data_IF_151768157941
#
_entry.id   IF_151768157941
#
_cell.length_a   1.000
_cell.length_b   1.000
_cell.length_c   1.000
_cell.angle_alpha   90.00
_cell.angle_beta   90.00
_cell.angle_gamma   90.00
#
_symmetry.space_group_name_H-M   'P 1'
#
loop_
_entity.id
_entity.type
_entity.pdbx_description
1 polymer ?
#
# COMPACT_ATOMS: atom_id res chain seq x y z
N UNK A 1 -8.85 -10.64 -18.50
CA UNK A 1 -9.48 -9.65 -18.13
C UNK A 1 -8.45 -8.68 -17.72
N UNK A 2 -8.66 -8.36 -16.18
CA UNK A 2 -8.24 -6.84 -15.54
C UNK A 2 -6.75 -6.76 -16.08
N UNK A 3 -5.93 -7.28 -15.97
CA UNK A 3 -4.58 -6.82 -16.81
C UNK A 3 -4.47 -6.71 -17.86
N UNK A 4 -5.69 -6.56 -19.11
CA UNK A 4 -5.73 -6.10 -20.21
C UNK A 4 -6.42 -5.03 -20.36
N UNK A 5 -7.22 -4.92 -19.35
CA UNK A 5 -8.19 -3.74 -19.28
C UNK A 5 -7.36 -2.81 -18.52
N UNK A 6 -5.73 -3.03 -17.90
CA UNK A 6 -4.77 -2.09 -17.38
C UNK A 6 -4.38 -1.31 -18.59
N UNK A 7 -3.70 -2.12 -19.65
CA UNK A 7 -2.68 -1.79 -20.96
C UNK A 7 -3.53 -0.50 -21.36
N UNK A 8 -4.83 -1.21 -21.77
CA UNK A 8 -5.09 0.03 -22.81
C UNK A 8 -5.46 1.30 -21.49
N UNK A 9 -5.92 1.11 -20.58
CA UNK A 9 -5.58 3.07 -19.49
C UNK A 9 -4.29 3.56 -19.94
N UNK A 10 -3.12 2.53 -19.93
CA UNK A 10 -2.21 3.14 -20.32
C UNK A 10 -1.61 3.74 -21.37
N UNK A 11 -1.41 2.62 -22.30
CA UNK A 11 -1.59 3.20 -23.77
C UNK A 11 -2.16 2.06 -24.94
N UNK A 12 -2.83 2.23 -25.87
CA UNK A 12 -3.94 1.41 -26.80
C UNK A 12 -2.57 0.75 -27.61
N UNK A 13 -1.58 0.88 -27.76
CA UNK A 13 -0.58 0.24 -28.44
C UNK A 13 -0.10 -1.12 -27.67
N UNK A 14 -0.20 -1.14 -26.35
CA UNK A 14 -0.15 -1.92 -25.48
C UNK A 14 -0.48 -3.40 -25.61
N UNK A 15 -1.74 -3.64 -26.06
CA UNK A 15 -2.64 -4.10 -27.03
C UNK A 15 -2.08 -4.91 -27.72
N UNK A 16 -1.72 -6.41 -27.66
CA UNK A 16 -1.32 -7.38 -28.82
C UNK A 16 -2.40 -7.97 -29.59
N UNK A 17 -2.61 -7.76 -30.59
CA UNK A 17 -4.00 -8.44 -31.87
C UNK A 17 -4.55 -9.71 -31.03
N UNK A 18 -3.95 -10.62 -30.53
CA UNK A 18 -4.36 -11.76 -29.81
C UNK A 18 -4.97 -11.03 -28.80
N UNK A 19 -4.43 -10.60 -27.60
CA UNK A 19 -5.01 -10.23 -26.27
C UNK A 19 -6.34 -9.41 -26.49
N UNK A 20 -6.06 -8.64 -27.66
CA UNK A 20 -7.74 -8.36 -28.28
C UNK A 20 -8.58 -9.17 -28.52
N UNK A 21 -8.48 -10.37 -29.35
CA UNK A 21 -9.32 -10.98 -29.77
C UNK A 21 -9.74 -12.45 -28.32
N UNK A 22 -8.63 -12.44 -27.42
CA UNK A 22 -8.87 -13.38 -25.91
C UNK A 22 -9.88 -12.57 -25.23
N UNK A 23 -10.00 -10.99 -25.21
CA UNK A 23 -10.60 -10.05 -24.46
C UNK A 23 -12.29 -10.75 -25.53
N UNK A 24 -12.64 -10.01 -26.73
CA UNK A 24 -13.54 -10.60 -27.15
C UNK A 24 -14.34 -11.80 -27.34
N UNK A 25 -13.58 -12.64 -27.31
CA UNK A 25 -13.88 -14.14 -26.90
C UNK A 25 -14.30 -14.52 -25.30
N UNK A 26 -13.79 -13.75 -24.17
CA UNK A 26 -14.58 -13.85 -22.89
C UNK A 26 -15.57 -12.86 -22.98
N UNK A 27 -15.73 -12.10 -23.86
CA UNK A 27 -16.88 -10.94 -23.85
C UNK A 27 -18.03 -11.82 -24.54
N UNK A 28 -17.79 -12.43 -25.44
CA UNK A 28 -19.11 -13.50 -26.18
C UNK A 28 -19.53 -14.62 -25.28
N UNK A 29 -19.33 -14.47 -23.78
CA UNK A 29 -19.99 -15.73 -22.71
C UNK A 29 -20.74 -15.16 -21.71
N UNK A 30 -20.39 -13.46 -22.18
CA UNK A 30 -21.65 -12.96 -20.63
C UNK A 30 -22.42 -11.33 -21.06
N UNK A 31 -22.02 -11.04 -22.13
CA UNK A 31 -22.53 -9.63 -22.72
C UNK A 31 -23.73 -9.40 -23.82
N UNK A 32 -24.56 -8.35 -23.84
CA UNK A 32 -26.13 -8.16 -24.60
C UNK A 32 -25.18 -7.72 -25.95
N UNK A 33 -26.13 -7.50 -26.67
CA UNK A 33 -25.63 -8.12 -28.49
C UNK A 33 -25.30 -6.35 -28.74
N UNK A 34 -25.51 -4.92 -27.74
CA UNK A 34 -25.15 -3.22 -28.33
C UNK A 34 -23.83 -3.58 -27.58
N UNK A 35 -23.62 -3.88 -26.32
CA UNK A 35 -21.88 -4.09 -25.66
C UNK A 35 -21.27 -4.82 -26.64
N UNK A 36 -21.52 -5.69 -27.70
CA UNK A 36 -20.81 -6.81 -28.16
C UNK A 36 -20.06 -5.75 -29.27
N UNK A 37 -21.16 -4.37 -29.94
CA UNK A 37 -21.00 -3.90 -31.01
C UNK A 37 -19.90 -2.98 -31.11
N UNK A 38 -20.35 -2.51 -29.41
CA UNK A 38 -19.34 -1.27 -29.07
C UNK A 38 -17.98 -1.71 -28.90
N UNK A 39 -17.86 -2.81 -28.25
CA UNK A 39 -16.11 -3.81 -27.94
C UNK A 39 -15.75 -3.80 -29.65
N UNK A 40 -16.50 -4.44 -30.38
CA UNK A 40 -15.96 -5.12 -31.50
C UNK A 40 -15.66 -3.91 -32.72
N UNK A 41 -16.22 -2.43 -32.35
CA UNK A 41 -16.36 -1.11 -32.68
C UNK A 41 -14.42 -0.33 -32.89
N UNK A 42 -14.69 -0.52 -30.86
CA UNK A 42 -13.42 -0.06 -30.26
C UNK A 42 -12.41 -1.14 -30.80
N UNK A 43 -12.21 -2.16 -30.89
CA UNK A 43 -11.07 -3.36 -30.91
C UNK A 43 -10.76 -3.19 -32.53
N UNK A 44 -11.83 -2.83 -33.54
CA UNK A 44 -11.34 -2.59 -34.85
C UNK A 44 -11.08 -1.30 -35.25
N UNK A 45 -11.12 -0.14 -33.94
CA UNK A 45 -10.78 1.26 -34.40
C UNK A 45 -9.44 1.19 -33.95
N UNK A 46 -9.01 0.48 -32.70
CA UNK A 46 -7.96 0.14 -32.05
C UNK A 46 -6.76 -0.98 -33.26
N UNK A 47 -6.90 -1.92 -33.74
CA UNK A 47 -6.91 -2.59 -34.77
C UNK A 47 -6.20 -1.84 -35.85
N UNK A 48 -7.45 -0.81 -36.45
CA UNK A 48 -7.42 0.44 -37.66
C UNK A 48 -6.17 1.26 -37.22
N UNK A 49 -6.17 1.63 -36.05
CA UNK A 49 -5.00 2.96 -35.94
C UNK A 49 -3.66 2.18 -35.75
N UNK A 50 -3.86 0.83 -35.01
CA UNK A 50 -2.26 0.01 -35.30
C UNK A 50 -1.80 -0.35 -37.05
N UNK A 51 -2.47 -0.06 -37.45
CA UNK A 51 -2.61 -0.38 -38.77
C UNK A 51 -1.89 0.37 -39.85
N UNK A 52 -2.60 1.72 -39.06
CA UNK A 52 -2.07 3.02 -39.82
C UNK A 52 -1.11 3.92 -39.58
N UNK A 53 -0.29 3.09 -38.21
CA UNK A 53 0.71 3.89 -37.60
C UNK A 53 2.08 3.68 -37.70
N UNK A 54 2.34 2.88 -39.24
CA UNK A 54 3.84 2.58 -39.66
C UNK A 54 4.33 3.88 -40.22
N UNK A 55 3.63 5.08 -40.21
CA UNK A 55 4.58 6.28 -40.60
C UNK A 55 4.04 7.83 -40.40
N UNK A 56 3.52 8.04 -38.98
CA UNK A 56 3.45 8.91 -38.20
C UNK A 56 3.92 8.62 -36.74
N UNK A 57 4.94 8.87 -35.99
CA UNK A 57 5.17 9.27 -34.18
C UNK A 57 3.53 10.08 -33.52
N UNK A 58 2.72 8.91 -33.52
CA UNK A 58 1.48 9.54 -32.75
C UNK A 58 1.53 9.46 -31.31
N UNK A 59 2.09 10.62 -30.60
CA UNK A 59 2.16 10.09 -28.95
C UNK A 59 0.98 10.84 -28.40
N UNK A 60 -0.14 11.37 -29.22
CA UNK A 60 -1.50 12.11 -29.22
C UNK A 60 -2.21 11.08 -29.16
N UNK A 61 -1.89 9.79 -29.09
CA UNK A 61 -2.87 8.27 -28.43
C UNK A 61 -3.00 8.07 -27.20
N UNK A 62 -2.25 8.58 -26.28
CA UNK A 62 -2.40 8.25 -25.13
C UNK A 62 -1.73 9.57 -24.25
N UNK A 63 -3.09 9.60 -23.52
CA UNK A 63 -3.21 10.86 -22.47
C UNK A 63 -2.87 10.87 -21.56
N UNK A 64 -1.89 9.75 -21.04
CA UNK A 64 -0.90 9.66 -20.45
C UNK A 64 0.62 10.14 -20.77
N UNK A 65 0.76 9.56 -21.77
CA UNK A 65 1.94 10.11 -22.17
C UNK A 65 2.21 11.91 -22.98
N UNK A 66 0.49 12.22 -23.24
CA UNK A 66 0.59 13.67 -23.70
C UNK A 66 0.64 14.55 -22.20
N UNK A 67 -0.05 14.04 -21.05
CA UNK A 67 0.28 14.74 -20.05
C UNK A 67 1.38 14.80 -19.68
N UNK A 68 2.45 13.73 -19.76
CA UNK A 68 3.92 13.67 -18.94
C UNK A 68 4.49 14.50 -19.70
N UNK A 69 4.39 14.54 -20.94
CA UNK A 69 5.21 15.57 -22.08
C UNK A 69 4.68 16.90 -21.43
N UNK A 70 3.94 17.49 -21.51
CA UNK A 70 2.96 18.57 -20.79
C UNK A 70 3.65 19.16 -19.55
N UNK A 71 3.72 18.05 -18.91
CA UNK A 71 4.35 18.16 -17.14
C UNK A 71 6.07 18.59 -17.23
N UNK A 72 6.70 17.80 -18.66
CA UNK A 72 8.30 17.66 -18.25
C UNK A 72 8.43 19.23 -19.10
N UNK A 73 7.73 19.44 -20.13
CA UNK A 73 7.65 20.40 -20.58
C UNK A 73 7.91 22.28 -19.52
N UNK A 74 7.52 21.91 -18.30
CA UNK A 74 6.99 22.78 -17.22
C UNK A 74 8.15 22.58 -16.19
N UNK A 75 8.91 21.02 -15.94
CA UNK A 75 9.56 20.75 -15.12
C UNK A 75 10.68 20.78 -15.17
N UNK A 76 11.25 20.35 -16.50
CA UNK A 76 13.06 20.35 -17.10
C UNK A 76 12.99 21.67 -17.15
N UNK A 77 12.47 23.05 -17.44
CA UNK A 77 13.40 24.47 -17.46
C UNK A 77 13.19 24.82 -15.91
N UNK A 78 12.35 24.03 -15.33
CA UNK A 78 12.13 24.53 -13.77
C UNK A 78 13.48 24.41 -12.95
N UNK A 79 14.49 23.06 -13.72
CA UNK A 79 15.52 22.40 -12.78
C UNK A 79 15.52 21.31 -12.27
N UNK A 80 13.70 20.76 -12.33
CA UNK A 80 13.53 19.71 -11.37
C UNK A 80 14.21 18.00 -12.02
N UNK A 81 14.55 17.31 -11.02
CA UNK A 81 15.27 16.25 -11.87
C UNK A 81 13.47 15.41 -11.63
N UNK A 82 13.49 14.25 -12.23
CA UNK A 82 12.18 13.67 -12.46
C UNK A 82 12.41 12.05 -12.93
N UNK A 83 12.20 11.48 -11.59
CA UNK A 83 12.00 9.95 -11.97
C UNK A 83 10.67 9.57 -12.49
N UNK A 84 10.47 8.53 -13.26
CA UNK A 84 9.64 8.17 -13.97
C UNK A 84 9.43 6.38 -13.68
N UNK A 85 8.47 5.83 -13.39
CA UNK A 85 8.00 4.55 -12.99
C UNK A 85 7.25 3.95 -13.55
N UNK A 86 7.40 3.09 -14.21
CA UNK A 86 6.39 2.13 -14.87
C UNK A 86 6.67 0.52 -14.92
N UNK A 87 5.52 -0.07 -14.64
CA UNK A 87 5.56 -1.77 -14.70
C UNK A 87 6.20 -2.63 -15.85
N UNK A 88 5.90 -2.09 -16.95
CA UNK A 88 6.07 -3.08 -18.06
C UNK A 88 6.97 -1.97 -18.83
N UNK A 89 8.07 -2.88 -19.41
CA UNK A 89 9.24 -2.04 -20.25
C UNK A 89 8.57 -1.76 -21.59
N UNK A 90 7.00 -2.19 -21.96
CA UNK A 90 6.66 -1.98 -23.15
C UNK A 90 6.49 -0.39 -23.01
N UNK A 91 5.80 -0.07 -22.09
CA UNK A 91 5.34 1.48 -21.69
C UNK A 91 6.59 2.34 -21.38
N UNK A 92 7.63 1.50 -20.70
CA UNK A 92 9.04 2.86 -20.73
C UNK A 92 9.60 2.63 -22.41
N UNK A 93 9.10 1.76 -23.30
CA UNK A 93 9.27 1.68 -24.49
C UNK A 93 8.78 3.21 -25.04
N UNK A 94 7.36 3.08 -25.19
CA UNK A 94 6.40 3.83 -25.57
C UNK A 94 6.80 5.43 -25.49
N UNK A 95 7.29 5.28 -23.73
CA UNK A 95 7.81 6.71 -23.23
C UNK A 95 9.03 6.91 -23.65
N UNK A 96 9.89 6.55 -23.99
CA UNK A 96 11.40 6.47 -24.39
C UNK A 96 11.43 7.14 -25.49
N UNK A 97 10.50 6.73 -26.66
CA UNK A 97 9.94 7.29 -27.87
C UNK A 97 9.87 8.46 -28.34
N UNK A 98 8.80 8.74 -27.11
CA UNK A 98 7.88 9.92 -26.91
C UNK A 98 8.52 11.34 -26.61
N UNK A 99 9.66 10.91 -25.29
CA UNK A 99 11.51 11.31 -24.90
C UNK A 99 11.60 11.86 -25.97
N UNK A 100 11.97 11.02 -26.90
CA UNK A 100 13.63 11.09 -28.12
C UNK A 100 12.68 11.91 -28.96
N UNK A 101 11.70 11.83 -29.19
CA UNK A 101 10.54 12.47 -30.89
C UNK A 101 10.79 14.30 -29.78
N UNK A 102 10.45 14.30 -28.62
CA UNK A 102 10.20 15.89 -27.92
C UNK A 102 11.97 16.52 -27.63
N UNK A 103 12.88 15.63 -27.93
CA UNK A 103 14.02 16.15 -27.68
C UNK A 103 14.28 16.00 -25.94
N UNK A 104 14.02 15.56 -25.41
CA UNK A 104 14.04 15.56 -24.04
C UNK A 104 15.43 14.33 -24.36
N UNK A 105 16.25 14.63 -23.08
CA UNK A 105 17.68 13.90 -22.72
C UNK A 105 16.91 12.72 -21.54
N UNK A 106 17.14 11.55 -21.09
CA UNK A 106 17.17 10.75 -20.16
C UNK A 106 17.72 9.40 -20.20
N UNK A 107 17.82 9.23 -18.75
CA UNK A 107 18.32 7.50 -18.64
C UNK A 107 17.75 6.38 -18.32
N UNK A 108 17.90 5.37 -18.37
CA UNK A 108 16.92 4.25 -18.07
C UNK A 108 17.61 3.03 -17.14
N UNK A 109 16.77 2.49 -16.53
CA UNK A 109 17.49 1.58 -16.10
C UNK A 109 15.45 0.62 -15.82
N UNK A 110 15.91 -0.71 -16.17
CA UNK A 110 14.90 -1.54 -16.18
C UNK A 110 15.82 -3.52 -16.13
N UNK A 111 14.81 -4.37 -16.02
CA UNK A 111 15.17 -5.48 -15.67
C UNK A 111 16.46 -6.21 -16.70
N UNK A 112 16.47 -5.72 -17.50
CA UNK A 112 17.70 -5.81 -18.81
C UNK A 112 18.98 -5.52 -18.59
N UNK A 113 18.49 -4.49 -17.91
CA UNK A 113 20.47 -3.63 -17.90
C UNK A 113 21.06 -4.40 -16.89
N UNK A 114 22.45 -4.33 -17.09
CA UNK A 114 23.27 -5.38 -16.74
C UNK A 114 23.73 -5.01 -15.21
N UNK A 115 23.69 -5.51 -14.40
CA UNK A 115 24.30 -5.22 -12.77
C UNK A 115 25.53 -4.51 -12.68
N UNK A 116 26.50 -4.32 -13.12
CA UNK A 116 27.81 -3.52 -13.49
C UNK A 116 27.27 -2.36 -13.94
N UNK A 117 26.50 -1.87 -14.77
CA UNK A 117 26.45 -0.52 -15.16
C UNK A 117 25.31 -0.07 -14.91
N UNK A 118 24.19 -0.65 -13.78
CA UNK A 118 23.64 0.27 -12.92
C UNK A 118 24.08 1.46 -11.86
N UNK A 119 24.99 0.70 -11.54
CA UNK A 119 25.75 1.72 -10.00
C UNK A 119 26.16 2.86 -11.47
N UNK A 120 26.93 2.77 -12.39
CA UNK A 120 27.44 3.93 -13.06
C UNK A 120 26.40 4.95 -13.80
N UNK A 121 25.14 4.27 -13.86
CA UNK A 121 24.12 5.20 -14.38
C UNK A 121 23.50 6.01 -12.76
N UNK A 122 23.01 5.35 -12.06
CA UNK A 122 22.38 5.34 -10.54
C UNK A 122 24.11 6.66 -10.33
N UNK A 123 25.19 6.90 -10.24
CA UNK A 123 25.94 7.93 -9.98
C UNK A 123 25.64 8.84 -10.86
N UNK A 124 25.98 8.86 -11.93
CA UNK A 124 25.90 10.01 -13.28
C UNK A 124 24.67 10.79 -13.04
N UNK A 125 23.57 10.13 -12.73
CA UNK A 125 22.39 10.84 -12.19
C UNK A 125 22.68 11.55 -11.08
N UNK A 126 22.91 10.65 -9.92
CA UNK A 126 23.29 12.00 -8.67
C UNK A 126 23.95 12.72 -8.75
N UNK A 127 25.07 12.55 -9.51
CA UNK A 127 26.05 13.60 -9.76
C UNK A 127 25.88 14.48 -11.13
N UNK A 128 24.71 14.49 -11.33
CA UNK A 128 24.07 15.76 -12.12
C UNK A 128 24.73 15.60 -13.63
N UNK A 129 25.87 14.93 -13.85
CA UNK A 129 26.26 14.65 -15.13
C UNK A 129 25.74 14.15 -16.46
N UNK A 130 24.23 13.67 -15.83
CA UNK A 130 23.63 12.79 -17.02
C UNK A 130 22.36 13.77 -17.37
N UNK A 131 21.19 13.21 -17.67
CA UNK A 131 19.82 13.25 -17.88
C UNK A 131 19.03 13.46 -16.70
N UNK A 132 18.16 14.95 -17.04
CA UNK A 132 17.10 15.38 -15.90
C UNK A 132 15.89 14.21 -15.64
N UNK A 133 16.04 13.22 -16.79
CA UNK A 133 14.80 12.07 -16.66
C UNK A 133 15.22 11.14 -16.41
N UNK A 134 14.84 9.79 -15.17
CA UNK A 134 15.04 8.82 -15.34
C UNK A 134 13.99 7.97 -15.39
N UNK A 135 14.35 7.42 -16.21
CA UNK A 135 13.27 5.93 -16.48
C UNK A 135 13.56 4.59 -15.62
N UNK A 136 12.30 4.16 -15.01
CA UNK A 136 12.50 3.13 -14.54
C UNK A 136 11.36 1.96 -14.11
N UNK A 137 11.89 1.21 -14.21
CA UNK A 137 10.95 -0.35 -14.11
C UNK A 137 10.56 -0.10 -12.45
N UNK A 138 9.07 -0.18 -11.89
CA UNK A 138 8.65 -0.43 -10.42
C UNK A 138 9.12 -1.48 -10.09
N UNK A 139 9.44 -2.63 -10.64
CA UNK A 139 10.39 -3.52 -10.30
C UNK A 139 12.13 -3.65 -9.99
N UNK A 140 12.91 -2.86 -10.66
CA UNK A 140 14.29 -2.43 -10.13
C UNK A 140 14.22 -1.68 -8.76
N UNK A 141 13.06 -1.36 -8.38
CA UNK A 141 13.02 -0.23 -7.60
C UNK A 141 12.81 -1.40 -5.72
N UNK A 142 12.71 -2.20 -6.11
CA UNK A 142 13.20 -3.48 -5.14
C UNK A 142 14.92 -3.54 -4.35
N UNK A 143 15.77 -3.09 -5.35
CA UNK A 143 17.24 -2.96 -5.50
C UNK A 143 17.65 -2.18 -4.27
N UNK A 144 17.52 -1.12 -3.73
CA UNK A 144 17.62 -0.36 -2.71
C UNK A 144 17.94 0.75 -3.42
N UNK A 145 17.71 0.86 -4.31
CA UNK A 145 18.84 2.09 -5.12
C UNK A 145 18.36 3.32 -4.28
N UNK A 146 19.51 4.58 -4.11
CA UNK A 146 19.13 5.85 -3.72
C UNK A 146 19.46 6.65 -4.82
N UNK A 147 18.25 7.75 -5.20
CA UNK A 147 17.99 8.55 -6.11
C UNK A 147 17.27 9.89 -5.69
N UNK A 148 18.10 10.24 -4.75
CA UNK A 148 17.81 11.46 -3.70
C UNK A 148 18.01 13.01 -4.59
N UNK A 149 18.92 12.99 -5.86
CA UNK A 149 18.54 14.14 -6.51
C UNK A 149 17.60 13.93 -7.45
N UNK A 150 16.65 13.50 -7.62
CA UNK A 150 15.30 13.50 -7.85
C UNK A 150 14.47 14.13 -7.05
N UNK A 151 13.87 15.93 -7.25
CA UNK A 151 12.66 15.97 -6.41
C UNK A 151 11.43 15.98 -6.78
N UNK A 152 11.05 15.22 -8.12
CA UNK A 152 10.23 14.98 -9.12
C UNK A 152 9.88 13.45 -8.86
N UNK A 153 8.62 12.87 -8.64
CA UNK A 153 8.58 11.31 -9.24
C UNK A 153 6.69 11.30 -10.02
N UNK A 154 7.08 10.74 -10.80
CA UNK A 154 5.95 10.32 -11.64
C UNK A 154 5.64 8.73 -11.54
N UNK A 155 4.50 8.28 -11.25
CA UNK A 155 3.98 7.00 -11.17
C UNK A 155 3.20 6.72 -12.43
N UNK A 156 3.40 6.22 -13.66
CA UNK A 156 2.42 6.30 -14.90
C UNK A 156 1.63 5.16 -14.63
N UNK A 157 1.54 4.02 -13.97
CA UNK A 157 0.90 2.92 -13.98
C UNK A 157 0.84 2.64 -12.57
N UNK A 158 0.07 2.61 -11.75
CA UNK A 158 -0.12 2.48 -9.87
C UNK A 158 0.24 0.89 -10.17
N UNK A 159 0.91 0.29 -8.82
CA UNK A 159 0.92 -0.95 -8.46
C UNK A 159 -0.28 -0.91 -7.96
N UNK A 160 -1.48 -2.63 -7.98
CA UNK A 160 -2.46 -3.26 -7.49
C UNK A 160 -2.00 -3.25 -5.75
N UNK A 161 -0.79 -3.78 -5.58
CA UNK A 161 -0.23 -3.40 -4.21
C UNK A 161 0.48 -1.46 -3.84
N UNK A 162 -0.27 -0.97 -3.18
CA UNK A 162 0.08 0.60 -2.56
C UNK A 162 2.05 0.20 -2.50
N UNK A 163 2.22 -0.88 -1.50
CA UNK A 163 3.66 -1.06 -0.79
C UNK A 163 4.33 -0.95 -2.33
N UNK A 164 4.34 -1.04 -3.62
CA UNK A 164 5.25 -1.30 -4.39
C UNK A 164 5.48 -0.24 -5.05
N UNK A 165 4.12 0.56 -5.20
CA UNK A 165 4.84 2.36 -5.56
C UNK A 165 5.73 3.29 -4.46
N UNK A 166 4.90 2.72 -2.93
CA UNK A 166 5.84 3.27 -1.94
C UNK A 166 7.43 3.26 -1.92
N UNK A 167 7.41 2.16 -1.78
CA UNK A 167 8.25 1.68 -2.32
C UNK A 167 9.71 2.23 -3.35
N UNK A 168 9.52 2.77 -4.23
CA UNK A 168 9.96 3.24 -5.46
C UNK A 168 9.53 5.08 -5.01
N UNK A 169 9.11 5.80 -4.46
CA UNK A 169 8.99 7.01 -4.11
C UNK A 169 9.54 6.69 -3.37
N UNK A 170 10.04 6.43 -1.94
CA UNK A 170 10.66 6.25 -0.70
C UNK A 170 12.10 6.03 -1.39
N UNK A 171 13.10 5.79 -3.19
CA UNK A 171 13.69 5.65 -3.28
C UNK A 171 14.64 7.42 -3.51
N UNK A 172 13.24 8.15 -3.62
CA UNK A 172 13.90 9.33 -3.93
C UNK A 172 13.46 10.32 -2.55
N UNK A 173 12.55 10.27 -2.03
CA UNK A 173 12.03 11.11 -0.25
C UNK A 173 13.52 9.74 0.43
N UNK A 174 14.33 9.97 0.69
CA UNK A 174 15.26 9.48 1.40
C UNK A 174 16.11 10.19 2.08
N UNK A 175 16.86 10.04 3.10
CA UNK A 175 18.00 10.50 3.92
C UNK A 175 19.15 11.03 2.48
N UNK A 176 19.50 12.43 2.69
CA UNK A 176 20.16 12.69 1.56
C UNK A 176 19.69 13.63 0.45
N UNK A 177 17.92 13.89 0.96
CA UNK A 177 17.59 14.70 0.28
C UNK A 177 17.57 16.09 0.54
N UNK A 178 17.80 17.15 -0.24
CA UNK A 178 17.52 18.13 0.56
C UNK A 178 16.24 19.26 -0.29
N UNK A 179 15.72 18.67 -1.42
CA UNK A 179 14.24 19.51 -1.90
C UNK A 179 13.07 18.53 -1.62
N UNK A 180 12.23 19.52 -1.42
CA UNK A 180 10.53 19.10 -1.24
C UNK A 180 10.48 18.09 -2.41
N UNK A 181 10.00 16.45 -2.54
CA UNK A 181 9.87 15.65 -3.43
C UNK A 181 8.08 15.68 -3.51
N UNK A 182 7.93 15.71 -5.16
CA UNK A 182 6.07 15.70 -4.94
C UNK A 182 5.98 14.97 -6.49
N UNK A 183 5.26 14.10 -5.68
CA UNK A 183 4.72 12.60 -6.44
C UNK A 183 3.41 12.57 -7.24
N UNK A 184 3.44 12.37 -8.25
CA UNK A 184 2.23 12.41 -9.76
C UNK A 184 1.80 11.04 -9.41
N UNK A 185 0.59 10.55 -9.20
CA UNK A 185 0.28 9.46 -9.34
C UNK A 185 -1.07 8.97 -10.71
N UNK A 186 -0.68 8.58 -11.38
CA UNK A 186 -1.36 9.04 -13.04
C UNK A 186 -2.62 8.07 -12.53
N UNK A 187 -3.94 8.60 -13.12
CA UNK A 187 -4.97 7.78 -13.08
C UNK A 187 -5.92 8.11 -14.09
N UNK A 188 -6.30 6.94 -14.67
CA UNK A 188 -7.13 7.44 -15.72
C UNK A 188 -8.67 6.94 -15.41
N UNK A 189 -9.52 8.27 -15.27
CA UNK A 189 -10.68 8.59 -15.42
C UNK A 189 -11.41 7.25 -16.01
N UNK A 190 -12.73 6.77 -14.60
CA UNK A 190 -13.91 6.03 -15.36
C UNK A 190 -13.10 4.55 -15.69
N UNK A 191 -12.07 4.68 -15.39
CA UNK A 191 -11.77 2.93 -15.88
C UNK A 191 -11.03 2.07 -14.82
N UNK A 192 -10.62 1.00 -15.13
CA UNK A 192 -10.15 0.05 -14.34
C UNK A 192 -8.99 0.70 -13.11
N UNK A 193 -8.13 1.72 -13.71
CA UNK A 193 -7.16 2.02 -13.04
C UNK A 193 -7.94 2.82 -11.76
N UNK A 194 -8.83 4.03 -11.81
CA UNK A 194 -9.33 4.73 -10.38
C UNK A 194 -9.99 3.48 -9.83
N UNK A 195 -10.92 2.75 -10.00
CA UNK A 195 -11.55 1.84 -9.51
C UNK A 195 -10.60 0.51 -8.47
N UNK A 196 -9.63 0.48 -8.99
CA UNK A 196 -8.34 -0.74 -8.11
C UNK A 196 -7.97 0.24 -7.28
N UNK A 197 -8.11 2.08 -7.29
CA UNK A 197 -7.73 2.76 -6.34
C UNK A 197 -8.47 2.62 -5.45
N UNK A 198 -9.50 3.20 -5.54
CA UNK A 198 -10.76 2.97 -4.71
C UNK A 198 -10.62 1.95 -3.66
N UNK A 199 -10.06 0.56 -4.27
CA UNK A 199 -10.25 -0.67 -3.31
C UNK A 199 -8.88 -0.82 -3.04
N UNK A 200 -7.85 -0.26 -3.24
CA UNK A 200 -6.93 0.14 -2.16
C UNK A 200 -6.75 1.04 -1.08
N UNK A 201 -7.64 2.14 -1.42
CA UNK A 201 -7.75 3.12 -0.51
C UNK A 201 -8.63 2.52 0.88
N UNK A 202 -9.79 2.07 0.35
CA UNK A 202 -10.72 0.87 1.02
C UNK A 202 -9.65 0.18 2.07
N UNK A 203 -9.14 -0.65 1.40
CA UNK A 203 -8.39 -1.75 2.09
C UNK A 203 -7.21 -0.85 2.99
N UNK A 204 -6.45 -0.12 3.06
CA UNK A 204 -5.64 0.69 3.46
C UNK A 204 -6.16 1.05 4.63
N UNK A 205 -7.43 1.82 4.74
CA UNK A 205 -8.22 1.95 5.78
C UNK A 205 -8.56 1.04 6.80
N UNK A 206 -8.92 0.12 6.32
CA UNK A 206 -9.40 -1.19 7.04
C UNK A 206 -8.29 -1.79 7.90
N UNK A 207 -7.00 -1.74 6.78
CA UNK A 207 -5.67 -2.27 8.06
C UNK A 207 -5.24 -0.97 8.98
N UNK A 208 -5.22 0.38 8.53
CA UNK A 208 -5.02 1.33 9.74
C UNK A 208 -6.24 1.16 10.87
N UNK A 209 -7.72 1.22 10.71
CA UNK A 209 -8.34 0.52 11.74
C UNK A 209 -7.63 -0.59 12.64
N UNK A 210 -7.23 -1.47 12.07
CA UNK A 210 -6.92 -2.75 13.02
C UNK A 210 -5.51 -2.13 13.33
N UNK A 211 -4.85 -1.90 12.90
CA UNK A 211 -3.52 -1.32 13.86
C UNK A 211 -3.71 -0.16 14.56
N UNK A 212 -4.68 0.40 14.65
CA UNK A 212 -4.16 2.30 15.00
C UNK A 212 -5.64 2.13 16.66
N UNK A 213 -6.49 0.92 16.38
CA UNK A 213 -7.39 0.90 17.34
C UNK A 213 -8.65 2.36 17.54
N UNK A 214 -8.08 2.65 16.44
CA UNK A 214 -9.25 3.77 16.39
C UNK A 214 -10.22 3.86 14.73
N UNK A 215 -11.41 4.19 14.73
CA UNK A 215 -11.95 3.80 13.74
C UNK A 215 -11.44 4.89 12.49
N UNK A 216 -11.13 4.22 11.73
CA UNK A 216 -10.65 5.29 10.14
C UNK A 216 -11.88 5.56 9.17
N UNK A 217 -12.02 6.58 8.42
CA UNK A 217 -13.11 7.09 7.59
C UNK A 217 -13.22 6.01 6.42
N UNK A 218 -14.01 5.58 6.64
CA UNK A 218 -15.02 4.53 5.56
C UNK A 218 -15.14 5.02 4.31
N UNK A 219 -14.16 5.19 3.25
CA UNK A 219 -14.24 6.06 2.22
C UNK A 219 -15.14 5.34 0.58
N UNK A 220 -15.12 4.11 0.68
CA UNK A 220 -16.46 3.32 -0.01
C UNK A 220 -16.79 2.01 0.51
N UNK A 221 -18.03 1.85 0.29
CA UNK A 221 -18.70 0.95 0.20
C UNK A 221 -18.92 -0.62 -0.18
N UNK A 222 -19.36 -1.48 0.18
CA UNK A 222 -19.36 -2.39 -0.89
C UNK A 222 -20.13 -3.05 -1.76
N UNK A 223 -21.14 -1.71 -1.90
CA UNK A 223 -21.83 -2.05 -3.11
C UNK A 223 -21.05 -1.18 -4.05
N UNK A 224 -20.69 0.12 -3.91
CA UNK A 224 -19.67 0.64 -4.59
C UNK A 224 -18.55 0.00 -5.35
N UNK A 225 -18.71 -1.06 -4.59
CA UNK A 225 -17.36 -1.98 -5.10
C UNK A 225 -17.70 -3.10 -5.95
N UNK A 226 -19.37 -3.10 -6.32
CA UNK A 226 -20.09 -3.82 -6.50
C UNK A 226 -20.32 -2.89 -8.43
N UNK A 227 -20.37 -1.69 -8.26
CA UNK A 227 -20.38 -0.97 -9.31
C UNK A 227 -19.28 -0.58 -10.17
N UNK A 228 -18.36 -1.16 -9.56
CA UNK A 228 -16.85 -1.24 -10.50
C UNK A 228 -16.82 -1.58 -11.71
N UNK A 229 -17.85 -2.26 -12.29
CA UNK A 229 -17.72 -2.99 -13.82
C UNK A 229 -19.02 -2.09 -14.19
N UNK A 230 -19.64 -1.41 -13.69
CA UNK A 230 -19.87 -0.79 -14.73
C UNK A 230 -19.35 0.87 -15.34
N UNK A 231 -20.05 1.36 -16.05
CA UNK A 231 -19.38 2.30 -17.00
C UNK A 231 -19.99 3.72 -16.60
N UNK A 232 -18.77 4.62 -16.52
CA UNK A 232 -19.71 5.63 -16.08
C UNK A 232 -20.62 6.50 -16.75
N UNK A 233 -21.75 7.01 -16.21
CA UNK A 233 -22.76 7.68 -16.85
C UNK A 233 -22.48 9.18 -17.28
N UNK A 234 -21.83 9.58 -16.10
CA UNK A 234 -21.62 10.80 -16.30
C UNK A 234 -19.88 11.12 -17.96
N UNK A 235 -19.85 10.30 -18.21
CA UNK A 235 -18.56 10.35 -19.46
C UNK A 235 -17.30 9.77 -18.58
N UNK A 236 -16.15 9.97 -19.24
CA UNK A 236 -14.23 9.78 -18.50
C UNK A 236 -13.88 11.26 -17.86
N UNK A 237 -14.62 12.33 -18.62
CA UNK A 237 -13.74 13.76 -18.25
C UNK A 237 -14.10 14.00 -16.88
N UNK A 238 -14.84 12.90 -16.11
CA UNK A 238 -15.07 13.61 -14.51
C UNK A 238 -15.08 12.18 -13.82
N UNK A 239 -13.98 12.24 -12.61
CA UNK A 239 -14.05 11.47 -11.33
C UNK A 239 -14.83 11.15 -10.74
N UNK A 240 -15.40 11.13 -10.21
CA UNK A 240 -16.34 10.87 -8.67
C UNK A 240 -15.72 10.47 -7.63
N UNK A 241 -14.35 9.27 -7.59
CA UNK A 241 -13.41 9.52 -6.87
C UNK A 241 -12.76 10.67 -6.55
N UNK A 242 -12.55 11.64 -7.59
CA UNK A 242 -11.52 12.58 -7.51
C UNK A 242 -12.40 14.06 -6.48
N UNK A 243 -13.83 13.88 -6.50
CA UNK A 243 -14.66 14.96 -6.61
C UNK A 243 -15.44 14.48 -4.49
N UNK A 244 -15.39 12.98 -4.41
CA UNK A 244 -15.46 12.42 -2.93
C UNK A 244 -14.54 12.77 -1.93
N UNK A 245 -13.29 12.54 -2.89
CA UNK A 245 -11.90 12.81 -1.66
C UNK A 245 -11.68 14.42 -1.78
N UNK A 246 -11.99 15.10 -2.45
CA UNK A 246 -12.07 16.52 -2.55
C UNK A 246 -12.65 16.95 -1.54
N UNK A 247 -14.16 16.56 -1.47
CA UNK A 247 -14.97 17.24 -0.44
C UNK A 247 -14.57 16.93 1.20
N UNK A 248 -14.35 15.24 0.87
CA UNK A 248 -13.45 14.53 2.63
C UNK A 248 -12.17 15.72 3.06
N UNK A 249 -11.62 16.15 2.18
CA UNK A 249 -10.20 16.58 2.89
C UNK A 249 -9.60 18.11 2.19
N UNK A 250 -10.86 18.76 1.70
CA UNK A 250 -10.82 20.28 1.06
C UNK A 250 -10.63 21.37 2.34
N UNK A 251 -10.64 20.85 3.73
CA UNK A 251 -10.32 21.73 4.78
C UNK A 251 -9.20 21.79 5.29
N UNK A 252 -8.32 20.50 5.05
CA UNK A 252 -7.04 20.53 6.08
C UNK A 252 -6.25 20.86 5.19
N UNK A 253 -6.18 21.32 3.89
CA UNK A 253 -4.96 22.03 3.32
C UNK A 253 -4.29 23.49 3.22
N UNK A 254 -3.53 23.72 4.29
CA UNK A 254 -2.45 24.47 4.19
C UNK A 254 -1.80 23.94 2.97
N UNK A 255 -1.95 24.11 1.46
CA UNK A 255 -0.88 24.40 0.21
C UNK A 255 0.11 25.30 0.57
N UNK A 256 1.06 25.28 1.06
CA UNK A 256 2.51 26.17 0.66
C UNK A 256 1.79 27.01 -0.82
N UNK A 257 2.61 27.97 -1.31
CA UNK A 257 2.83 29.05 -2.23
C UNK A 257 2.84 28.30 -3.29
N UNK A 258 3.98 27.90 -3.35
CA UNK A 258 4.66 27.08 -5.01
C UNK A 258 4.18 25.66 -5.14
N UNK A 259 3.21 25.26 -3.78
CA UNK A 259 2.75 23.88 -4.58
C UNK A 259 0.90 24.20 -5.25
N UNK A 260 0.68 25.50 -4.39
CA UNK A 260 -0.98 25.57 -4.95
C UNK A 260 -0.96 26.40 -6.80
N UNK A 261 0.34 26.72 -7.24
CA UNK A 261 0.87 27.49 -8.05
C UNK A 261 0.73 26.46 -8.84
N UNK A 262 1.56 25.33 -9.18
CA UNK A 262 1.74 24.11 -9.62
C UNK A 262 0.54 22.94 -9.59
N UNK A 263 -0.65 23.60 -9.18
CA UNK A 263 -1.81 22.19 -8.70
C UNK A 263 -2.99 23.44 -9.86
N UNK A 264 -2.36 24.45 -9.79
CA UNK A 264 -3.52 25.38 -10.65
C UNK A 264 -2.72 25.34 -12.12
N UNK A 265 -1.43 24.90 -12.51
CA UNK A 265 -0.61 24.61 -13.75
C UNK A 265 -1.15 22.86 -13.89
N UNK A 266 -0.92 22.43 -12.91
CA UNK A 266 -1.83 20.97 -13.48
C UNK A 266 -3.39 21.04 -13.76
N UNK A 267 -3.80 21.51 -13.82
CA UNK A 267 -5.25 22.31 -13.82
C UNK A 267 -5.13 22.51 -15.38
N UNK A 268 -4.13 23.26 -16.06
CA UNK A 268 -4.93 23.71 -17.40
C UNK A 268 -4.17 22.58 -18.26
N UNK A 269 -3.91 21.09 -17.92
CA UNK A 269 -3.12 19.80 -18.15
C UNK A 269 -4.53 19.51 -18.79
N UNK A 270 -5.74 19.78 -18.74
CA UNK A 270 -7.08 18.98 -19.03
C UNK A 270 -7.67 17.47 -18.07
N UNK A 271 -7.20 17.60 -16.92
CA UNK A 271 -6.96 16.22 -16.11
C UNK A 271 -8.23 16.39 -15.19
N UNK A 272 -9.18 15.71 -14.91
CA UNK A 272 -10.34 15.59 -14.61
C UNK A 272 -10.19 16.26 -13.06
N UNK A 273 -9.24 15.97 -12.44
CA UNK A 273 -8.66 17.12 -11.02
C UNK A 273 -7.50 16.48 -10.41
N UNK A 274 -7.21 17.05 -8.93
CA UNK A 274 -6.11 16.38 -8.32
C UNK A 274 -6.62 15.91 -6.79
N UNK A 275 -5.88 15.03 -6.18
CA UNK A 275 -6.34 14.83 -5.10
C UNK A 275 -4.97 14.55 -4.16
N UNK A 276 -5.38 14.82 -3.25
CA UNK A 276 -4.02 15.01 -2.27
C UNK A 276 -3.66 13.87 -1.65
N UNK A 277 -3.07 12.55 -2.04
CA UNK A 277 -2.97 11.09 -1.34
C UNK A 277 -2.27 10.95 -0.41
N UNK A 278 -1.83 12.10 0.20
CA UNK A 278 -0.97 12.45 1.50
C UNK A 278 -1.68 12.48 2.88
N UNK A 279 -3.35 13.25 2.25
CA UNK A 279 -4.14 13.28 3.65
C UNK A 279 -5.17 12.16 3.76
N UNK A 280 -4.94 11.21 2.86
CA UNK A 280 -5.73 9.99 3.06
C UNK A 280 -6.02 9.07 4.96
N UNK A 281 -6.69 8.59 5.52
CA UNK A 281 -6.83 8.49 6.70
C UNK A 281 -6.15 9.49 7.59
N UNK A 282 -6.49 10.95 7.55
CA UNK A 282 -5.82 11.83 8.48
C UNK A 282 -6.51 12.22 9.21
N UNK A 283 -8.29 12.06 9.09
CA UNK A 283 -9.10 11.90 9.81
C UNK A 283 -9.35 10.37 10.54
N UNK A 284 -9.53 10.49 11.95
CA UNK A 284 -10.06 9.25 12.15
C UNK A 284 -12.28 9.44 11.86
N UNK A 285 -12.77 8.52 11.81
CA UNK A 285 -13.96 8.34 11.23
C UNK A 285 -14.84 9.02 12.51
N UNK A 286 -15.78 9.80 12.58
CA UNK A 286 -17.05 10.80 13.34
C UNK A 286 -17.08 9.32 14.23
N UNK A 287 -16.88 9.20 15.76
CA UNK A 287 -17.86 8.52 16.53
C UNK A 287 -18.36 8.57 16.43
N UNK A 288 -19.58 6.91 16.14
CA UNK A 288 -20.98 7.27 16.39
C UNK A 288 -21.73 8.09 17.37
N UNK A 289 -22.90 8.74 16.95
CA UNK A 289 -23.38 9.94 18.09
C UNK A 289 -23.72 8.87 19.35
N UNK A 290 -23.51 8.84 20.62
CA UNK A 290 -24.11 7.94 21.56
C UNK A 290 -25.46 8.28 21.37
N UNK A 291 -26.26 7.13 20.98
CA UNK A 291 -27.57 7.32 20.97
C UNK A 291 -27.71 7.43 22.66
N UNK A 292 -28.18 8.26 23.22
CA UNK A 292 -28.80 8.44 24.85
C UNK A 292 -29.49 7.59 24.60
N UNK A 293 -29.12 6.20 25.38
CA UNK A 293 -30.66 5.15 25.65
C UNK A 293 -32.25 5.94 26.45
N UNK A 294 -32.73 6.18 25.69
CA UNK A 294 -33.72 6.27 26.47
C UNK A 294 -34.50 5.12 27.05
N UNK A 295 -34.43 5.31 28.35
CA UNK A 295 -34.99 4.80 29.44
C UNK A 295 -36.60 4.66 29.09
N UNK A 296 -36.56 3.00 28.53
CA UNK A 296 -38.04 2.29 28.41
C UNK A 296 -37.92 1.30 29.82
N UNK A 297 -38.88 2.06 31.23
CA UNK A 297 -39.37 1.61 31.98
C UNK A 297 -40.05 0.72 32.38
N UNK A 298 -39.79 -0.82 32.37
CA UNK A 298 -40.37 -1.53 33.57
C UNK A 298 -39.94 -2.65 34.40
N UNK A 299 -39.89 -2.06 35.91
CA UNK A 299 -40.90 -3.42 36.29
C UNK A 299 -38.84 -4.65 37.18
N UNK A 300 -37.96 -4.61 38.20
CA UNK A 300 -38.35 -4.94 39.53
C UNK A 300 -37.47 -4.89 40.53
N UNK A 301 -37.73 -4.11 41.42
CA UNK A 301 -36.76 -4.50 42.68
C UNK A 301 -35.05 -4.17 42.98
N UNK A 302 -35.27 -2.93 44.40
CA UNK A 302 -34.07 -3.18 44.83
C UNK A 302 -33.06 -2.76 45.67
N UNK A 303 -32.63 -1.38 45.58
CA UNK A 303 -31.83 -1.12 46.70
C UNK A 303 -30.15 -0.88 46.74
N UNK A 304 -29.22 -0.64 46.25
CA UNK A 304 -28.15 0.22 46.76
C UNK A 304 -28.00 1.36 46.56
N UNK A 305 -27.88 2.83 47.68
CA UNK A 305 -27.70 4.47 47.55
C UNK A 305 -26.42 4.41 48.04
N UNK A 306 -25.71 5.08 47.07
CA UNK A 306 -24.62 5.63 47.20
C UNK A 306 -24.46 7.24 46.95
N UNK A 307 -24.75 8.16 47.48
CA UNK A 307 -24.62 9.37 46.90
C UNK A 307 -23.11 10.45 46.56
N UNK A 308 -23.04 10.93 45.54
CA UNK A 308 -22.96 12.33 45.96
C UNK A 308 -21.75 12.93 44.83
N UNK A 309 -22.35 14.13 43.82
CA UNK A 309 -22.12 15.56 43.49
C UNK A 309 -20.77 15.93 42.33
N UNK A 310 -21.52 16.17 40.96
CA UNK A 310 -20.87 16.89 40.76
C UNK A 310 -20.22 17.99 41.34
N UNK A 311 -19.30 18.86 40.95
CA UNK A 311 -18.47 19.98 41.06
C UNK A 311 -18.22 20.31 39.67
N UNK A 312 -18.73 21.32 39.00
CA UNK A 312 -18.25 22.36 38.18
C UNK A 312 -16.88 23.33 38.45
N UNK A 313 -16.00 23.74 38.26
CA UNK A 313 -15.32 24.41 37.83
C UNK A 313 -13.64 24.68 37.19
N UNK A 314 -13.60 25.46 36.04
CA UNK A 314 -12.56 26.73 35.83
C UNK A 314 -11.30 25.46 35.16
N UNK A 315 -11.50 26.01 33.94
CA UNK A 315 -9.83 25.82 33.30
C UNK A 315 -9.04 26.41 34.65
N UNK A 316 -7.79 25.72 34.25
CA UNK A 316 -5.82 26.16 34.92
C UNK A 316 -5.50 25.81 33.69
N UNK A 317 -4.49 27.07 33.00
CA UNK A 317 -3.28 26.73 32.69
C UNK A 317 -2.96 25.76 33.12
N UNK A 318 -2.34 24.28 32.59
CA UNK A 318 -1.34 23.87 32.77
C UNK A 318 -0.77 23.51 31.91
N UNK A 319 0.90 24.10 32.32
CA UNK A 319 1.95 23.79 31.91
C UNK A 319 2.67 22.68 31.55
N UNK A 320 2.85 21.87 30.47
CA UNK A 320 3.04 21.16 29.79
C UNK A 320 4.24 20.23 30.42
N UNK A 321 5.02 21.34 30.74
CA UNK A 321 6.36 20.52 31.16
C UNK A 321 6.89 20.23 32.34
N UNK A 322 5.31 20.14 32.62
CA UNK A 322 5.13 18.65 34.15
C UNK A 322 5.48 17.32 33.70
N UNK A 323 4.52 17.08 32.58
CA UNK A 323 4.73 15.80 32.34
C UNK A 323 5.78 15.33 31.42
N UNK A 324 6.24 16.30 31.10
CA UNK A 324 8.04 15.52 29.66
C UNK A 324 8.58 15.03 30.44
N UNK A 325 9.07 13.82 29.97
CA UNK A 325 10.06 12.57 30.17
C UNK A 325 11.31 12.79 30.77
N UNK A 326 11.85 12.88 31.83
CA UNK A 326 13.13 13.42 32.00
C UNK A 326 14.08 12.25 32.07
N UNK A 327 14.88 12.41 30.81
CA UNK A 327 15.87 11.20 30.76
C UNK A 327 17.24 10.67 31.51
N UNK A 328 17.09 11.11 32.63
CA UNK A 328 18.17 10.93 34.06
C UNK A 328 17.48 10.52 35.02
N UNK A 329 16.27 9.65 34.97
CA UNK A 329 15.41 8.84 36.15
C UNK A 329 15.31 7.56 35.94
N UNK A 330 16.09 6.91 34.80
CA UNK A 330 15.93 5.45 34.49
C UNK A 330 17.73 5.00 35.21
N UNK A 331 17.30 4.23 36.76
CA UNK A 331 18.31 3.61 37.16
C UNK A 331 18.19 1.82 35.85
N UNK A 332 19.76 2.55 35.32
CA UNK A 332 20.00 0.64 34.28
C UNK A 332 20.55 -0.19 35.66
N UNK A 333 19.93 -1.11 35.56
CA UNK A 333 20.24 -2.17 36.29
C UNK A 333 21.41 -2.92 35.44
N UNK A 334 22.61 -3.46 35.73
CA UNK A 334 23.44 -4.28 34.75
C UNK A 334 23.30 -5.43 34.02
N UNK A 335 23.76 -5.43 32.92
CA UNK A 335 23.71 -6.92 32.28
C UNK A 335 23.23 -8.05 32.83
N UNK A 336 22.57 -8.50 32.12
CA UNK A 336 22.73 -10.52 32.47
C UNK A 336 22.21 -10.94 30.67
N UNK A 337 23.18 -11.76 30.19
CA UNK A 337 22.86 -12.56 29.32
C UNK A 337 21.48 -13.08 28.65
N UNK A 338 21.65 -12.25 27.44
CA UNK A 338 20.30 -12.84 26.81
C UNK A 338 20.40 -15.09 27.19
N UNK A 339 19.09 -15.44 27.88
CA UNK A 339 18.80 -16.67 27.78
C UNK A 339 17.89 -16.59 26.72
N UNK A 340 17.79 -17.58 25.46
CA UNK A 340 17.14 -18.00 24.40
C UNK A 340 15.85 -18.24 25.17
N UNK A 341 14.66 -17.82 25.15
CA UNK A 341 13.26 -18.47 25.27
C UNK A 341 12.94 -19.75 24.38
N UNK A 342 13.01 -20.46 24.38
CA UNK A 342 12.45 -21.60 23.09
C UNK A 342 10.96 -21.76 23.24
N UNK A 343 10.16 -22.07 22.16
CA UNK A 343 8.89 -22.27 22.33
C UNK A 343 8.01 -23.06 23.52
N UNK A 344 6.92 -22.52 24.07
CA UNK A 344 6.30 -22.67 24.88
C UNK A 344 5.61 -24.35 24.80
N UNK A 345 5.43 -25.13 25.71
CA UNK A 345 4.22 -25.81 25.40
C UNK A 345 3.23 -25.55 24.76
N UNK A 346 2.23 -24.95 25.05
CA UNK A 346 0.98 -24.65 24.52
C UNK A 346 1.09 -23.85 22.87
N UNK A 347 2.45 -23.11 22.83
CA UNK A 347 2.41 -23.27 21.01
C UNK A 347 2.74 -24.09 20.55
N UNK A 348 3.61 -25.14 20.92
CA UNK A 348 3.79 -26.45 20.02
C UNK A 348 2.44 -27.08 19.99
N UNK A 349 1.57 -26.99 21.13
CA UNK A 349 0.51 -27.73 21.05
C UNK A 349 -0.55 -27.09 19.66
N UNK A 350 -0.17 -26.12 19.64
CA UNK A 350 -1.11 -24.98 18.53
C UNK A 350 -0.89 -25.31 17.32
N UNK A 351 0.59 -25.29 17.13
CA UNK A 351 1.31 -25.92 15.58
C UNK A 351 0.65 -27.35 15.47
N UNK A 352 0.87 -28.31 16.31
CA UNK A 352 0.44 -29.85 16.02
C UNK A 352 -0.92 -29.83 15.49
N UNK A 353 -1.97 -29.34 16.24
CA UNK A 353 -3.26 -28.83 15.96
C UNK A 353 -3.45 -28.52 14.55
N UNK A 354 -2.65 -27.52 14.28
CA UNK A 354 -3.20 -26.52 12.51
C UNK A 354 -2.32 -27.88 11.69
N UNK A 355 -1.20 -28.49 11.79
CA UNK A 355 -0.92 -29.48 10.53
C UNK A 355 -1.64 -30.28 10.60
N UNK A 356 -1.71 -31.06 11.73
CA UNK A 356 -3.13 -32.18 12.03
C UNK A 356 -4.06 -31.94 10.83
N UNK A 357 -4.84 -30.89 11.63
CA UNK A 357 -6.25 -30.24 10.57
C UNK A 357 -6.03 -29.98 9.26
N UNK A 358 -4.73 -29.32 8.60
CA UNK A 358 -4.22 -29.25 7.18
C UNK A 358 -4.16 -30.82 6.78
N UNK A 359 -3.36 -31.75 7.27
CA UNK A 359 -3.36 -33.32 7.08
C UNK A 359 -4.40 -33.94 7.26
N UNK A 360 -5.56 -33.68 7.69
CA UNK A 360 -6.86 -34.52 7.93
C UNK A 360 -7.45 -34.21 5.98
N UNK A 361 -7.37 -32.95 5.35
CA UNK A 361 -7.96 -32.84 4.02
C UNK A 361 -7.06 -33.44 3.00
N UNK A 362 -7.41 -34.82 2.73
CA UNK A 362 -7.30 -35.55 2.24
C UNK A 362 -7.60 -35.14 0.66
N UNK A 363 -7.84 -33.96 0.47
CA UNK A 363 -8.06 -33.27 -1.00
C UNK A 363 -7.18 -32.60 -1.51
N UNK A 364 -6.92 -31.45 -0.43
CA UNK A 364 -5.66 -30.77 -0.22
C UNK A 364 -4.04 -31.51 -0.16
N UNK A 365 -3.81 -32.73 0.07
CA UNK A 365 -3.04 -33.35 -0.04
C UNK A 365 -2.32 -34.29 -1.21
N UNK A 366 -3.45 -34.69 -1.54
CA UNK A 366 -3.56 -35.51 -2.94
C UNK A 366 -2.69 -34.41 -4.02
N UNK A 367 -3.06 -32.69 -4.00
CA UNK A 367 -2.66 -31.97 -4.84
C UNK A 367 -1.22 -31.51 -4.40
N UNK A 368 -0.66 -32.22 -3.37
CA UNK A 368 0.98 -31.59 -2.92
C UNK A 368 2.05 -32.86 -3.32
N UNK A 369 3.12 -32.33 -4.22
CA UNK A 369 4.27 -33.19 -5.11
C UNK A 369 4.23 -34.19 -3.66
N UNK A 370 4.86 -34.01 -2.93
CA UNK A 370 5.12 -35.00 -1.70
C UNK A 370 3.64 -36.20 -0.92
N UNK A 371 2.49 -35.94 -1.49
CA UNK A 371 1.73 -35.98 -0.92
C UNK A 371 1.58 -36.55 0.90
N UNK A 372 2.09 -34.86 1.42
CA UNK A 372 1.94 -34.61 2.93
C UNK A 372 3.08 -35.23 3.88
N UNK A 373 3.82 -35.91 3.08
CA UNK A 373 5.02 -36.52 4.23
C UNK A 373 5.79 -35.92 4.71
N UNK A 374 6.16 -34.52 4.24
CA UNK A 374 6.63 -33.34 5.07
C UNK A 374 5.79 -32.68 6.28
N UNK A 375 4.49 -32.76 5.77
CA UNK A 375 3.88 -32.63 6.86
C UNK A 375 3.65 -33.52 7.63
N UNK A 376 3.60 -34.67 7.90
CA UNK A 376 3.45 -35.64 8.89
C UNK A 376 5.05 -35.85 9.35
N UNK A 377 5.94 -35.83 8.50
CA UNK A 377 7.44 -35.82 9.34
C UNK A 377 7.49 -34.50 10.52
N UNK A 378 6.97 -33.44 9.95
CA UNK A 378 7.24 -32.04 10.86
C UNK A 378 5.87 -32.38 12.37
N UNK A 379 5.00 -32.57 12.28
CA UNK A 379 4.15 -33.29 13.40
C UNK A 379 4.84 -34.15 14.08
N UNK A 380 5.87 -35.18 13.69
CA UNK A 380 6.17 -36.04 14.41
C UNK A 380 7.65 -35.82 14.97
N UNK A 381 8.01 -34.82 14.78
CA UNK A 381 9.56 -34.06 15.34
C UNK A 381 8.86 -33.20 16.21
N UNK A 382 7.72 -32.29 16.12
CA UNK A 382 7.01 -31.22 16.82
C UNK A 382 6.47 -32.58 18.28
N UNK A 383 6.02 -33.16 18.48
CA UNK A 383 5.60 -34.38 19.15
C UNK A 383 6.99 -34.87 20.22
N UNK A 384 8.12 -35.12 19.55
CA UNK A 384 8.94 -35.83 20.24
C UNK A 384 9.62 -34.20 21.29
N UNK A 385 9.52 -33.14 20.63
CA UNK A 385 9.95 -32.51 21.57
C UNK A 385 9.17 -31.58 22.40
N UNK A 386 7.68 -31.83 22.00
CA UNK A 386 6.64 -31.99 23.69
C UNK A 386 6.60 -33.05 24.57
N UNK A 387 7.36 -34.10 23.84
CA UNK A 387 7.54 -34.92 24.87
C UNK A 387 8.80 -34.84 25.85
N UNK A 388 9.53 -34.28 25.11
CA UNK A 388 11.07 -33.90 26.18
C UNK A 388 10.76 -33.12 27.25
N UNK A 389 9.80 -31.51 26.53
CA UNK A 389 9.60 -30.50 27.67
C UNK A 389 8.75 -31.01 29.02
N UNK A 390 8.21 -32.12 28.26
CA UNK A 390 7.21 -32.61 29.63
C UNK A 390 8.36 -33.56 30.83
N UNK A 391 9.19 -34.36 29.71
CA UNK A 391 10.26 -35.19 30.70
C UNK A 391 11.07 -34.04 31.76
N UNK A 392 11.36 -33.11 31.14
CA UNK A 392 12.38 -32.06 31.54
C UNK A 392 11.25 -31.30 32.93
N UNK A 393 10.05 -31.14 32.91
CA UNK A 393 8.84 -31.14 33.81
C UNK A 393 8.90 -31.90 35.02
N UNK A 394 8.81 -33.23 34.38
CA UNK A 394 8.29 -34.44 35.23
C UNK A 394 10.32 -34.44 36.48
N UNK A 395 11.32 -34.01 35.74
CA UNK A 395 12.25 -34.12 36.47
C UNK A 395 12.77 -33.34 36.98
N UNK A 396 11.88 -32.16 36.46
CA UNK A 396 11.81 -30.71 38.20
C UNK A 396 11.22 -30.66 39.07
N UNK A 397 9.89 -31.46 39.27
CA UNK A 397 9.37 -31.75 40.32
C UNK A 397 9.81 -32.90 41.50
N UNK A 398 10.64 -33.79 40.95
CA UNK A 398 11.39 -34.61 41.52
C UNK A 398 12.44 -34.46 42.42
N UNK A 399 12.76 -33.04 41.97
CA UNK A 399 14.43 -32.48 43.12
C UNK A 399 13.89 -31.78 44.07
N UNK A 400 13.86 -33.01 44.91
CA UNK A 400 14.11 -31.46 46.37
C UNK A 400 14.95 -31.04 46.46
N UNK A 401 15.15 -29.51 46.95
CA UNK A 401 16.56 -28.68 46.83
C UNK A 401 16.69 -28.64 48.67
N UNK A 402 18.02 -29.15 48.79
CA UNK A 402 18.32 -29.31 50.03
C UNK A 402 18.45 -28.10 51.10
N UNK A 403 18.43 -27.18 50.19
CA UNK A 403 18.68 -25.75 50.97
C UNK A 403 17.66 -24.58 51.23
N UNK A 404 16.15 -25.59 51.13
CA UNK A 404 14.83 -25.30 51.51
C UNK A 404 14.55 -25.08 52.75
N UNK A 405 15.68 -26.59 54.10
CA UNK A 405 15.40 -26.48 55.10
C UNK A 405 16.29 -26.35 56.22
N UNK A 406 17.53 -24.76 55.48
CA UNK A 406 18.42 -24.42 56.11
C UNK A 406 17.33 -23.20 56.89
N UNK A 407 16.33 -22.59 56.00
CA UNK A 407 15.86 -21.45 56.34
C UNK A 407 14.74 -21.81 57.59
N UNK A 408 14.06 -22.86 58.15
CA UNK A 408 12.80 -23.30 58.84
C UNK A 408 14.02 -23.24 60.33
N UNK A 409 15.48 -22.91 60.24
CA UNK A 409 15.83 -23.53 61.52
C UNK A 409 16.29 -22.49 62.11
N UNK A 410 16.28 -21.21 61.29
CA UNK A 410 17.00 -19.68 62.17
C UNK A 410 15.21 -19.12 62.30
N UNK A 411 14.30 -19.66 62.30
CA UNK A 411 12.92 -18.80 63.27
C UNK A 411 12.20 -19.28 64.47
N UNK A 412 13.07 -20.16 65.39
CA UNK A 412 12.14 -20.56 66.56
C UNK A 412 13.52 -20.30 67.71
N UNK A 413 14.45 -19.63 67.66
CA UNK A 413 15.39 -19.48 68.78
C UNK A 413 15.72 -17.58 68.28
N UNK A 414 14.74 -17.15 68.41
CA UNK A 414 14.72 -15.82 69.16
C UNK A 414 13.34 -14.89 69.81
N UNK A 415 13.01 -15.25 70.91
CA UNK A 415 11.97 -14.37 71.22
C UNK A 415 10.39 -14.94 70.69
#
# INVERSE_FOLDING_TARGET
MEQILKKICDHPLLLTKRAAAEVLEEMDSTSNKDDRAVAERLVMQMANVTEKLDDEVTHDVSCKIAFILALLDNLIPGGHNVLIFSQTRKMLNLLQDALISNGFQFMRIDGTTKATDRLKIVNDFQEGRGAPIFLLTSQVGGLGLTLTKADRVIVVDPAWNPSTDSQSVDRAYRIGQTKDVVVYRLMTCGTVEEKIYRKQVYKGGLFKTATEHKEQIRYFSQQDLRELFSLPKGGFDISNTQQQLNEEHDHEHKMEGALKVHVKFLETLGIAGVSSHSLLFSKAAPEPPVEDEDEVKIASRTTFVGNSSSHSSVERAVDAGQYAFKPKDVKLQDKSVPTRIGPTESDIKEKIRRLSHMFGNKEMISKLPDRGERIQQQIAELNKELKNIRMEKENRDEVIDLDDISGRFHRVVNV
#
